data_IF_347025598259
#
_entry.id   IF_347025598259
#
_cell.length_a   1.000
_cell.length_b   1.000
_cell.length_c   1.000
_cell.angle_alpha   90.00
_cell.angle_beta   90.00
_cell.angle_gamma   90.00
#
_symmetry.space_group_name_H-M   'P 1'
#
loop_
_entity.id
_entity.type
_entity.pdbx_description
1 polymer ?
#
# COMPACT_ATOMS: atom_id res chain seq x y z
N UNK A 1 14.20 54.40 -37.08
CA UNK A 1 14.84 54.25 -35.80
C UNK A 1 13.92 52.92 -35.63
N UNK A 2 13.66 51.94 -35.75
CA UNK A 2 12.50 50.97 -35.63
C UNK A 2 12.90 50.15 -34.27
N UNK A 3 11.94 50.44 -33.29
CA UNK A 3 12.47 49.30 -32.42
C UNK A 3 12.25 47.84 -32.86
N UNK A 4 12.75 46.94 -32.78
CA UNK A 4 12.99 45.46 -32.60
C UNK A 4 12.94 45.04 -31.22
N UNK A 5 11.51 44.43 -31.89
CA UNK A 5 11.24 43.62 -29.85
C UNK A 5 11.63 42.72 -30.00
N UNK A 6 12.14 41.96 -29.03
CA UNK A 6 13.50 40.60 -28.99
C UNK A 6 11.40 39.87 -28.64
N UNK A 7 11.49 38.75 -29.88
CA UNK A 7 10.83 37.67 -29.95
C UNK A 7 11.35 36.94 -28.42
N UNK A 8 10.56 36.71 -27.28
CA UNK A 8 10.30 35.65 -26.61
C UNK A 8 10.23 34.24 -27.18
N UNK A 9 11.22 33.59 -27.16
CA UNK A 9 11.49 31.93 -27.18
C UNK A 9 9.96 31.80 -26.47
N UNK A 10 9.09 30.67 -27.10
CA UNK A 10 7.86 30.10 -26.83
C UNK A 10 8.86 28.82 -25.95
N UNK A 11 8.91 29.34 -24.58
CA UNK A 11 9.32 28.05 -23.85
C UNK A 11 8.03 26.91 -24.35
N UNK A 12 8.99 25.61 -24.77
CA UNK A 12 8.62 24.30 -25.00
C UNK A 12 8.47 23.70 -23.64
N UNK A 13 7.92 24.04 -22.90
CA UNK A 13 7.93 23.69 -21.10
C UNK A 13 6.38 23.21 -21.21
N UNK A 14 5.39 23.42 -22.30
CA UNK A 14 4.06 22.86 -22.58
C UNK A 14 3.87 21.39 -22.33
N UNK A 15 5.35 20.99 -23.44
CA UNK A 15 5.43 19.56 -23.46
C UNK A 15 5.84 18.43 -22.36
N UNK A 16 6.10 18.97 -21.17
CA UNK A 16 6.58 18.39 -20.19
C UNK A 16 5.71 18.39 -18.75
N UNK A 17 4.46 18.93 -19.25
CA UNK A 17 2.80 18.59 -18.50
C UNK A 17 2.21 17.47 -19.35
N UNK A 18 3.01 16.33 -19.32
CA UNK A 18 2.49 15.10 -20.09
C UNK A 18 1.66 14.66 -18.29
N UNK A 19 1.05 15.31 -18.09
CA UNK A 19 -0.37 14.49 -16.89
C UNK A 19 0.41 12.99 -16.58
N UNK A 20 0.89 13.09 -15.28
CA UNK A 20 1.47 12.11 -14.91
C UNK A 20 0.89 10.98 -14.54
N UNK A 21 0.00 10.08 -15.82
CA UNK A 21 -1.03 9.15 -15.55
C UNK A 21 -0.94 8.12 -14.75
N UNK A 22 -0.67 8.31 -13.30
CA UNK A 22 -0.86 7.47 -12.06
C UNK A 22 -1.55 5.79 -12.65
N UNK A 23 -1.66 5.13 -12.98
CA UNK A 23 -2.05 3.99 -13.65
C UNK A 23 -3.29 3.66 -12.35
N UNK A 24 -4.61 3.77 -12.15
CA UNK A 24 -5.37 3.42 -11.09
C UNK A 24 -5.38 1.96 -11.53
N UNK A 25 -5.63 0.66 -10.79
CA UNK A 25 -5.88 -0.62 -10.49
C UNK A 25 -6.55 -1.03 -9.30
N UNK A 26 -8.11 -1.14 -9.67
CA UNK A 26 -9.09 -1.62 -8.63
C UNK A 26 -9.32 -0.55 -7.33
N UNK A 27 -8.98 0.98 -8.23
CA UNK A 27 -9.15 2.03 -7.37
C UNK A 27 -8.00 2.46 -6.46
N UNK A 28 -6.94 1.67 -6.50
CA UNK A 28 -5.70 2.14 -6.16
C UNK A 28 -4.52 2.51 -6.99
N UNK A 29 -4.00 3.90 -6.73
CA UNK A 29 -3.14 4.47 -7.35
C UNK A 29 -1.48 3.69 -7.12
N UNK A 30 -1.39 2.85 -8.32
CA UNK A 30 0.16 2.46 -8.53
C UNK A 30 1.41 3.35 -9.27
N UNK A 31 2.66 3.50 -8.34
CA UNK A 31 3.70 3.91 -8.60
C UNK A 31 4.23 3.50 -10.19
N UNK A 32 3.89 5.23 -10.70
CA UNK A 32 4.29 4.67 -12.35
C UNK A 32 5.44 4.39 -13.17
N UNK A 33 6.58 4.94 -12.40
CA UNK A 33 8.31 5.26 -12.18
C UNK A 33 8.34 3.44 -12.07
N UNK A 34 8.01 2.54 -11.17
CA UNK A 34 8.26 1.20 -11.43
C UNK A 34 8.15 0.26 -12.10
N UNK A 35 8.62 -0.78 -12.15
CA UNK A 35 8.35 -2.28 -12.89
C UNK A 35 6.92 -2.81 -12.44
N UNK A 36 6.22 -3.01 -13.44
CA UNK A 36 4.91 -3.74 -13.22
C UNK A 36 5.08 -4.37 -11.73
N UNK A 37 5.77 -5.29 -11.61
CA UNK A 37 5.81 -6.20 -11.25
C UNK A 37 5.70 -5.77 -9.58
N UNK A 38 7.12 -5.08 -9.28
CA UNK A 38 6.71 -4.28 -8.04
C UNK A 38 5.70 -2.69 -7.60
N UNK A 39 5.32 -2.76 -8.71
CA UNK A 39 4.31 -1.92 -8.59
C UNK A 39 2.75 -2.76 -8.21
N UNK A 40 2.32 -3.75 -9.01
CA UNK A 40 1.78 -4.61 -8.01
C UNK A 40 1.54 -4.96 -6.53
N UNK A 41 2.49 -4.87 -6.03
CA UNK A 41 2.94 -5.22 -5.07
C UNK A 41 2.33 -4.30 -3.50
N UNK A 42 2.33 -2.84 -4.01
CA UNK A 42 1.61 -1.73 -3.84
C UNK A 42 -0.38 -1.66 -3.24
N UNK A 43 -0.92 -2.51 -4.26
CA UNK A 43 -1.87 -3.40 -3.95
C UNK A 43 -1.86 -3.96 -2.84
N UNK A 44 -2.79 -3.84 -2.02
CA UNK A 44 -3.01 -4.42 -0.76
C UNK A 44 -3.86 -6.09 -0.47
N UNK A 45 -3.12 -7.30 -0.83
CA UNK A 45 -2.88 -8.65 -0.58
C UNK A 45 -2.73 -9.09 -2.16
N UNK A 46 -1.94 -8.06 -2.60
CA UNK A 46 -0.76 -8.74 -3.75
C UNK A 46 0.67 -8.93 -3.51
N UNK A 47 1.18 -9.75 -2.93
CA UNK A 47 2.56 -9.84 -2.64
C UNK A 47 3.82 -10.39 -3.99
N UNK A 48 4.82 -10.05 -4.07
CA UNK A 48 5.58 -10.22 -5.72
C UNK A 48 5.19 -11.74 -6.14
N UNK A 49 5.09 -13.17 -5.39
CA UNK A 49 4.56 -13.99 -5.98
C UNK A 49 3.54 -14.18 -6.60
N UNK A 50 2.21 -13.74 -6.22
CA UNK A 50 1.03 -13.24 -6.57
C UNK A 50 1.20 -12.66 -7.53
N UNK A 51 2.05 -11.06 -7.94
CA UNK A 51 2.31 -10.33 -9.09
C UNK A 51 2.87 -11.14 -10.06
N UNK A 52 4.09 -11.68 -9.75
CA UNK A 52 4.35 -12.59 -10.67
C UNK A 52 3.55 -13.39 -11.57
N UNK A 53 2.67 -14.40 -11.00
CA UNK A 53 1.81 -15.52 -11.34
C UNK A 53 0.56 -14.84 -11.87
N UNK A 54 -0.04 -13.41 -11.87
CA UNK A 54 -1.15 -12.48 -12.44
C UNK A 54 -0.19 -12.22 -13.77
N UNK A 55 0.61 -11.46 -13.91
CA UNK A 55 1.75 -11.20 -15.38
C UNK A 55 1.63 -12.34 -16.02
N UNK A 56 2.47 -13.23 -15.61
CA UNK A 56 2.56 -14.54 -16.23
C UNK A 56 1.58 -15.00 -17.30
N UNK A 57 0.42 -15.13 -16.40
CA UNK A 57 -1.53 -15.40 -16.90
C UNK A 57 -2.14 -14.47 -17.89
N UNK A 58 -1.61 -13.21 -17.60
CA UNK A 58 -2.22 -11.91 -18.20
C UNK A 58 -1.09 -11.92 -19.62
N UNK A 59 -0.15 -12.54 -19.95
CA UNK A 59 1.05 -12.72 -20.73
C UNK A 59 1.73 -10.83 -21.05
N UNK A 60 1.94 -10.73 -19.76
CA UNK A 60 2.51 -8.85 -19.39
C UNK A 60 3.98 -9.30 -19.24
N UNK A 61 4.86 -8.28 -19.96
CA UNK A 61 6.59 -8.71 -19.57
C UNK A 61 6.08 -7.81 -18.14
N UNK A 62 7.25 -8.49 -17.18
CA UNK A 62 6.85 -8.15 -15.46
C UNK A 62 8.31 -6.67 -15.37
N UNK A 63 9.14 -6.84 -16.57
CA UNK A 63 9.82 -5.66 -16.27
C UNK A 63 9.33 -4.31 -16.85
N UNK A 64 8.40 -4.33 -17.56
CA UNK A 64 7.84 -2.99 -18.54
C UNK A 64 7.63 -2.32 -17.13
N UNK A 65 7.48 -0.99 -16.94
CA UNK A 65 7.26 -0.08 -16.21
C UNK A 65 5.22 0.60 -16.10
N UNK A 66 5.05 0.72 -14.95
CA UNK A 66 3.78 0.71 -14.82
C UNK A 66 2.72 1.93 -15.82
N UNK A 67 3.95 3.53 -16.03
CA UNK A 67 3.23 4.09 -17.11
C UNK A 67 3.60 3.91 -18.37
N UNK A 68 3.64 2.52 -19.09
CA UNK A 68 3.81 2.25 -19.95
C UNK A 68 2.84 1.19 -20.51
N UNK A 69 2.02 1.02 -19.46
CA UNK A 69 0.82 -0.15 -19.61
C UNK A 69 -0.38 0.19 -20.59
N UNK A 70 -0.45 -0.16 -21.73
CA UNK A 70 -1.61 0.14 -22.02
C UNK A 70 -2.80 -0.49 -21.19
N UNK A 71 -4.56 0.61 -21.94
CA UNK A 71 -5.35 0.12 -21.02
C UNK A 71 -6.20 -0.90 -20.70
N UNK A 72 -5.47 -1.92 -22.57
CA UNK A 72 -6.41 -3.39 -22.30
C UNK A 72 -5.31 -4.01 -21.37
N UNK A 73 -4.21 -3.85 -21.44
CA UNK A 73 -3.28 -4.79 -20.48
C UNK A 73 -3.51 -4.75 -19.10
N UNK A 74 -3.93 -3.38 -18.56
CA UNK A 74 -4.91 -3.22 -17.15
C UNK A 74 -6.12 -4.19 -16.88
N UNK A 75 -6.60 -3.96 -17.82
CA UNK A 75 -8.04 -4.78 -17.96
C UNK A 75 -8.24 -6.05 -17.86
N UNK A 76 -6.94 -6.73 -18.28
CA UNK A 76 -6.51 -8.03 -18.49
C UNK A 76 -5.98 -8.27 -16.91
N UNK A 77 -5.50 -7.35 -16.53
CA UNK A 77 -4.72 -7.90 -15.02
C UNK A 77 -6.02 -7.66 -14.13
N UNK A 78 -6.60 -7.02 -14.29
CA UNK A 78 -7.95 -7.00 -13.15
C UNK A 78 -8.40 -8.20 -13.90
N UNK A 79 -9.11 -8.41 -14.83
CA UNK A 79 -9.74 -9.91 -15.25
C UNK A 79 -9.04 -11.24 -14.81
N UNK A 80 -7.86 -10.86 -14.79
CA UNK A 80 -6.67 -12.30 -14.59
C UNK A 80 -7.40 -12.42 -12.61
N UNK A 81 -7.00 -11.01 -11.72
CA UNK A 81 -7.37 -11.06 -10.20
C UNK A 81 -8.53 -11.36 -10.12
N UNK A 82 -9.55 -11.37 -10.72
CA UNK A 82 -10.72 -11.69 -10.53
C UNK A 82 -11.26 -12.82 -10.95
N UNK A 83 -10.51 -13.92 -11.98
CA UNK A 83 -11.09 -14.89 -12.36
C UNK A 83 -9.86 -16.07 -11.31
N UNK A 84 -9.20 -15.18 -10.73
CA UNK A 84 -8.27 -16.20 -9.64
C UNK A 84 -9.16 -16.09 -8.19
N UNK A 85 -10.51 -15.40 -7.98
CA UNK A 85 -10.90 -14.93 -6.92
C UNK A 85 -9.89 -14.46 -5.30
N UNK A 86 -9.21 -13.71 -5.99
CA UNK A 86 -8.03 -12.86 -5.04
C UNK A 86 -8.77 -11.73 -4.57
N UNK A 87 -8.95 -12.20 -3.17
CA UNK A 87 -9.57 -10.72 -2.31
C UNK A 87 -8.10 -9.76 -2.35
N UNK A 88 -8.59 -9.03 -2.24
CA UNK A 88 -7.62 -7.24 -2.02
C UNK A 88 -8.26 -6.48 -1.71
N UNK A 89 -7.68 -5.38 -1.36
CA UNK A 89 -7.91 -3.87 -0.71
C UNK A 89 -9.05 -4.44 0.17
N UNK A 90 -10.01 -3.36 -0.13
CA UNK A 90 -11.70 -3.74 0.77
C UNK A 90 -11.94 -5.06 1.53
N UNK A 91 -12.35 -5.63 0.38
CA UNK A 91 -12.82 -6.96 0.53
C UNK A 91 -11.37 -7.79 1.83
N UNK A 92 -10.47 -7.88 1.48
CA UNK A 92 -9.34 -8.35 2.27
C UNK A 92 -9.54 -8.16 4.01
N UNK A 93 -9.68 -6.51 3.69
CA UNK A 93 -9.68 -5.90 4.97
C UNK A 93 -11.22 -6.31 5.86
N UNK A 94 -11.70 -5.98 4.35
CA UNK A 94 -13.64 -6.96 5.34
C UNK A 94 -13.43 -8.09 6.28
N UNK A 95 -12.96 -9.01 5.47
CA UNK A 95 -12.71 -10.63 5.51
C UNK A 95 -11.91 -10.54 7.33
N UNK A 96 -10.47 -10.23 7.00
CA UNK A 96 -9.40 -10.38 8.41
C UNK A 96 -10.76 -9.34 9.15
N UNK A 97 -11.22 -8.19 9.30
CA UNK A 97 -11.86 -8.07 10.53
C UNK A 97 -13.00 -8.84 10.52
N UNK A 98 -14.38 -9.25 10.02
CA UNK A 98 -15.00 -10.54 10.19
C UNK A 98 -14.42 -11.31 11.08
N UNK A 99 -13.30 -12.24 10.62
CA UNK A 99 -12.66 -13.03 11.13
C UNK A 99 -12.05 -12.46 12.62
N UNK A 100 -11.44 -11.54 12.61
CA UNK A 100 -11.08 -10.66 14.21
C UNK A 100 -12.42 -10.89 14.72
N UNK A 101 -13.68 -10.19 14.51
CA UNK A 101 -14.54 -9.81 15.11
C UNK A 101 -16.04 -11.33 15.79
N UNK A 102 -15.24 -12.49 14.95
CA UNK A 102 -15.89 -13.63 15.05
C UNK A 102 -15.18 -14.14 16.46
N UNK A 103 -13.71 -14.05 16.00
CA UNK A 103 -13.14 -14.41 17.34
C UNK A 103 -12.78 -13.87 18.51
N UNK A 104 -13.30 -11.94 18.70
CA UNK A 104 -14.21 -11.24 19.74
C UNK A 104 -15.21 -12.11 20.68
N UNK A 105 -16.18 -12.44 19.52
CA UNK A 105 -17.77 -12.97 19.85
C UNK A 105 -17.71 -14.03 20.41
N UNK A 106 -16.64 -14.76 19.91
CA UNK A 106 -16.91 -16.28 20.72
C UNK A 106 -16.54 -16.32 22.06
N UNK A 107 -15.41 -14.80 22.13
CA UNK A 107 -14.58 -14.66 23.75
C UNK A 107 -13.76 -15.83 23.49
N UNK A 108 -13.06 -17.09 22.54
CA UNK A 108 -11.65 -17.30 22.66
C UNK A 108 -10.68 -16.74 23.13
N UNK A 109 -9.55 -17.42 23.80
CA UNK A 109 -8.34 -17.54 24.69
C UNK A 109 -7.62 -15.76 23.16
N UNK A 110 -7.72 -16.37 22.16
CA UNK A 110 -6.85 -15.74 20.72
C UNK A 110 -7.76 -14.14 20.69
N UNK A 111 -9.34 -13.85 20.54
CA UNK A 111 -9.80 -13.02 20.64
C UNK A 111 -9.61 -11.82 21.57
N UNK A 112 -9.86 -12.71 22.70
CA UNK A 112 -9.36 -11.79 24.28
C UNK A 112 -7.85 -11.88 24.32
N UNK A 113 -6.84 -12.08 23.66
CA UNK A 113 -5.63 -11.33 23.31
C UNK A 113 -5.53 -10.32 22.22
N UNK A 114 -6.23 -10.87 21.10
CA UNK A 114 -6.38 -9.52 20.03
C UNK A 114 -7.14 -8.26 20.82
N UNK A 115 -7.95 -8.42 21.54
CA UNK A 115 -8.86 -6.96 21.68
C UNK A 115 -7.73 -6.97 23.21
N UNK A 116 -7.09 -7.43 23.80
CA UNK A 116 -5.80 -6.66 24.85
C UNK A 116 -5.06 -6.15 24.41
N UNK A 117 -4.81 -5.94 22.89
CA UNK A 117 -3.35 -5.87 22.24
C UNK A 117 -2.12 -6.89 22.63
N UNK A 118 -2.19 -7.49 22.71
CA UNK A 118 -1.68 -8.96 23.60
C UNK A 118 -0.97 -10.17 22.73
N UNK A 119 0.15 -10.52 22.70
CA UNK A 119 0.52 -11.48 21.99
C UNK A 119 -0.15 -12.72 22.20
N UNK A 120 -0.55 -12.93 20.87
CA UNK A 120 -1.56 -14.62 20.46
C UNK A 120 -1.38 -15.76 20.81
N UNK A 121 0.27 -15.43 20.28
CA UNK A 121 0.78 -17.15 19.99
C UNK A 121 1.80 -17.65 21.84
N UNK A 122 1.02 -17.28 22.54
CA UNK A 122 1.70 -17.64 23.85
C UNK A 122 3.07 -17.03 24.22
N UNK A 123 3.47 -15.79 23.75
CA UNK A 123 4.72 -15.74 24.05
C UNK A 123 4.67 -14.91 25.61
N UNK A 124 6.13 -15.18 25.86
CA UNK A 124 6.22 -14.43 27.23
C UNK A 124 5.83 -12.79 27.53
N UNK A 125 5.30 -12.24 28.48
CA UNK A 125 4.55 -11.43 28.34
C UNK A 125 5.53 -10.19 29.57
N UNK A 126 5.94 -10.64 30.67
CA UNK A 126 6.57 -10.18 31.56
C UNK A 126 7.60 -9.26 31.44
N UNK A 127 8.67 -9.60 30.16
CA UNK A 127 10.07 -9.08 29.74
C UNK A 127 9.83 -8.27 28.27
N UNK A 128 9.54 -9.13 27.57
CA UNK A 128 9.44 -8.43 25.96
C UNK A 128 8.00 -8.51 26.02
N UNK A 129 7.69 -8.80 24.53
CA UNK A 129 6.13 -8.51 23.53
C UNK A 129 6.07 -7.15 23.41
N UNK A 130 7.22 -6.27 23.16
CA UNK A 130 6.95 -4.91 22.98
C UNK A 130 6.61 -4.41 21.68
N UNK A 131 6.44 -5.13 20.78
CA UNK A 131 5.88 -4.95 19.31
C UNK A 131 4.57 -4.81 18.95
N UNK A 132 3.59 -5.59 20.13
CA UNK A 132 2.04 -5.49 20.62
C UNK A 132 1.58 -5.03 21.53
N UNK A 133 2.61 -4.52 22.93
CA UNK A 133 2.22 -3.51 23.76
C UNK A 133 2.83 -2.36 23.68
N UNK A 134 3.74 -1.89 22.65
CA UNK A 134 4.17 -0.86 22.62
C UNK A 134 5.42 -0.09 23.11
N UNK A 135 5.80 0.62 23.02
CA UNK A 135 7.31 1.31 23.95
C UNK A 135 7.22 1.50 25.23
N UNK A 136 7.85 1.33 26.11
CA UNK A 136 7.90 1.41 28.07
C UNK A 136 7.75 2.57 27.85
N UNK A 137 6.76 2.65 29.02
CA UNK A 137 5.72 3.69 29.63
C UNK A 137 6.63 3.70 31.35
N UNK A 138 7.16 4.66 31.01
CA UNK A 138 8.44 5.20 32.32
C UNK A 138 7.47 6.05 32.90
N UNK A 139 7.05 6.06 34.82
CA UNK A 139 6.62 7.14 35.23
C UNK A 139 8.04 8.05 35.69
N UNK A 140 7.85 9.10 35.08
CA UNK A 140 9.13 10.15 35.34
C UNK A 140 8.77 11.80 35.05
N UNK A 141 9.31 12.42 35.62
CA UNK A 141 8.98 13.95 35.24
C UNK A 141 9.19 14.06 33.95
N UNK A 142 8.08 14.48 33.12
CA UNK A 142 8.38 15.34 31.90
C UNK A 142 8.90 17.04 32.36
N UNK A 143 10.00 16.94 31.92
CA UNK A 143 10.72 18.53 32.31
C UNK A 143 9.76 19.18 30.87
N UNK A 144 9.81 19.16 29.76
CA UNK A 144 9.48 19.64 28.54
C UNK A 144 8.17 19.22 28.08
N UNK A 145 6.92 19.25 27.83
CA UNK A 145 6.01 18.98 27.10
C UNK A 145 6.14 18.89 25.76
N UNK A 146 6.41 19.23 24.93
CA UNK A 146 6.93 20.08 23.52
C UNK A 146 7.77 19.05 22.75
N UNK A 147 8.84 17.72 24.27
CA UNK A 147 10.16 17.35 24.16
C UNK A 147 9.02 15.82 23.32
N UNK A 148 7.84 15.74 23.69
CA UNK A 148 6.97 14.53 23.32
C UNK A 148 5.90 14.26 22.09
N UNK A 149 5.92 15.73 21.27
CA UNK A 149 5.36 15.19 20.41
C UNK A 149 6.30 15.05 18.29
N UNK A 150 7.84 14.72 19.25
CA UNK A 150 8.75 14.63 17.93
C UNK A 150 8.88 13.31 17.58
N UNK A 151 8.48 12.31 18.18
CA UNK A 151 8.92 10.92 18.19
C UNK A 151 7.83 10.02 18.05
N UNK A 152 7.19 10.23 16.61
CA UNK A 152 6.24 8.84 16.10
C UNK A 152 7.48 7.96 15.24
#
# INVERSE_FOLDING_TARGET
MACEVPRFARDDSAENLRFKIMPRLLGVEIPSEKRIEASLTYVYGIGPSTAKRVLEQANIDPNLRAKDLSPQQINEIIQTITANKLLIEGDLRRELQGNLKRLQAINCYRGVRHRRGLPVRGQRTSTNARTRKGPRKTVGVIRNKDAKAGKV
#
